data_IF_149332171045
#
_entry.id   IF_149332171045
#
_cell.length_a   1.000
_cell.length_b   1.000
_cell.length_c   1.000
_cell.angle_alpha   90.00
_cell.angle_beta   90.00
_cell.angle_gamma   90.00
#
_symmetry.space_group_name_H-M   'P 1'
#
loop_
_entity.id
_entity.type
_entity.pdbx_description
1 polymer ?
#
# COMPACT_ATOMS: atom_id res chain seq x y z
N UNK A 1 1.84 -28.50 -13.40
CA UNK A 1 0.48 -28.55 -12.63
C UNK A 1 0.29 -26.77 -12.35
N UNK A 2 1.17 -26.04 -11.90
CA UNK A 2 1.06 -24.87 -11.09
C UNK A 2 0.79 -23.41 -12.54
N UNK A 3 1.55 -23.87 -13.65
CA UNK A 3 1.06 -23.00 -14.96
C UNK A 3 0.11 -22.95 -15.29
N UNK A 4 -1.07 -24.51 -15.04
CA UNK A 4 -2.33 -24.96 -15.39
C UNK A 4 -2.98 -24.26 -14.62
N UNK A 5 -2.70 -24.20 -13.55
CA UNK A 5 -3.50 -23.67 -12.82
C UNK A 5 -3.84 -22.19 -12.31
N UNK A 6 -2.32 -22.01 -12.66
CA UNK A 6 -2.87 -20.49 -12.46
C UNK A 6 -3.40 -19.72 -14.22
N UNK A 7 -2.73 -20.36 -14.98
CA UNK A 7 -3.95 -20.06 -16.85
C UNK A 7 -5.06 -20.15 -16.78
N UNK A 8 -5.54 -21.35 -15.66
CA UNK A 8 -7.25 -22.05 -15.77
C UNK A 8 -7.93 -20.28 -15.41
N UNK A 9 -7.51 -19.94 -13.90
CA UNK A 9 -8.22 -19.06 -13.03
C UNK A 9 -8.07 -17.83 -13.43
N UNK A 10 -6.58 -17.00 -14.73
CA UNK A 10 -6.89 -16.02 -15.42
C UNK A 10 -7.60 -15.76 -16.49
N UNK A 11 -7.70 -17.06 -17.70
CA UNK A 11 -8.26 -16.98 -18.72
C UNK A 11 -10.15 -17.77 -18.24
N UNK A 12 -10.55 -18.03 -17.03
CA UNK A 12 -11.81 -18.21 -16.98
C UNK A 12 -12.00 -17.11 -16.42
N UNK A 13 -11.36 -15.63 -15.35
CA UNK A 13 -12.02 -14.85 -15.09
C UNK A 13 -11.97 -13.39 -16.03
N UNK A 14 -11.11 -13.94 -17.23
CA UNK A 14 -10.44 -12.95 -18.13
C UNK A 14 -12.19 -12.18 -18.93
N UNK A 15 -12.90 -13.06 -19.64
CA UNK A 15 -14.53 -13.18 -20.07
C UNK A 15 -15.42 -12.17 -18.73
N UNK A 16 -15.45 -12.64 -17.20
CA UNK A 16 -16.17 -12.11 -16.29
C UNK A 16 -15.30 -10.85 -16.37
N UNK A 17 -14.33 -10.43 -16.68
CA UNK A 17 -13.11 -8.89 -15.88
C UNK A 17 -13.98 -8.06 -17.11
N UNK A 18 -14.37 -9.15 -18.58
CA UNK A 18 -15.15 -7.93 -19.80
C UNK A 18 -16.55 -7.66 -19.96
N UNK A 19 -17.03 -8.31 -18.76
CA UNK A 19 -18.76 -8.22 -18.86
C UNK A 19 -18.64 -7.34 -17.19
N UNK A 20 -17.78 -7.38 -16.20
CA UNK A 20 -17.59 -6.85 -14.91
C UNK A 20 -15.92 -6.72 -14.89
N UNK A 21 -16.00 -5.19 -15.24
CA UNK A 21 -14.87 -4.57 -14.63
C UNK A 21 -14.22 -4.26 -13.28
N UNK A 22 -15.00 -4.63 -12.09
CA UNK A 22 -14.70 -4.54 -10.92
C UNK A 22 -13.74 -5.95 -10.57
N UNK A 23 -14.10 -7.01 -11.42
CA UNK A 23 -13.43 -8.42 -11.27
C UNK A 23 -12.00 -8.29 -11.85
N UNK A 24 -12.24 -7.38 -12.63
CA UNK A 24 -10.65 -7.34 -13.78
C UNK A 24 -9.84 -6.18 -12.53
N UNK A 25 -10.01 -5.25 -11.70
CA UNK A 25 -9.41 -4.85 -10.69
C UNK A 25 -9.11 -5.85 -10.04
N UNK A 26 -9.90 -6.54 -9.40
CA UNK A 26 -9.60 -7.86 -8.64
C UNK A 26 -8.21 -8.76 -9.07
N UNK A 27 -8.52 -9.20 -10.10
CA UNK A 27 -7.62 -9.91 -10.77
C UNK A 27 -6.42 -9.58 -10.74
N UNK A 28 -6.50 -8.02 -11.47
CA UNK A 28 -4.80 -7.31 -11.31
C UNK A 28 -4.13 -6.99 -10.13
N UNK A 29 -4.84 -6.39 -9.11
CA UNK A 29 -4.65 -6.62 -7.63
C UNK A 29 -4.19 -8.20 -7.18
N UNK A 30 -5.15 -9.25 -7.54
CA UNK A 30 -3.98 -10.81 -7.16
C UNK A 30 -3.13 -10.98 -7.96
N UNK A 31 -2.81 -10.53 -9.41
CA UNK A 31 -1.79 -11.03 -9.65
C UNK A 31 -0.29 -10.06 -9.58
N UNK A 32 -0.65 -8.70 -9.62
CA UNK A 32 0.20 -7.89 -9.10
C UNK A 32 0.50 -8.07 -7.93
N UNK A 33 -0.11 -8.15 -6.50
CA UNK A 33 0.75 -8.49 -5.20
C UNK A 33 0.88 -9.92 -5.08
N UNK A 34 0.43 -11.28 -5.44
CA UNK A 34 0.42 -12.15 -4.99
C UNK A 34 1.68 -13.09 -6.09
N UNK A 35 1.42 -12.41 -7.28
CA UNK A 35 2.52 -12.56 -8.41
C UNK A 35 2.87 -14.71 -8.49
N UNK A 36 1.58 -15.18 -8.80
CA UNK A 36 1.27 -16.46 -8.85
C UNK A 36 1.58 -17.04 -9.89
N UNK A 37 1.86 -16.61 -10.99
CA UNK A 37 2.75 -16.83 -12.08
C UNK A 37 4.19 -17.07 -11.53
N UNK A 38 5.23 -16.22 -11.09
CA UNK A 38 5.92 -16.01 -10.52
C UNK A 38 6.35 -17.57 -9.95
N UNK A 39 5.20 -18.28 -9.52
CA UNK A 39 5.49 -19.19 -8.13
C UNK A 39 5.15 -20.79 -9.72
N UNK A 40 5.69 -20.33 -10.80
CA UNK A 40 5.67 -21.59 -11.43
C UNK A 40 6.48 -21.95 -12.17
N UNK A 41 6.83 -22.95 -13.11
CA UNK A 41 8.30 -23.22 -13.63
C UNK A 41 8.35 -23.24 -15.05
N UNK A 42 7.04 -22.88 -15.92
CA UNK A 42 7.37 -23.25 -17.26
C UNK A 42 6.62 -22.04 -17.82
N UNK A 43 5.91 -22.31 -19.08
CA UNK A 43 5.14 -20.96 -19.75
C UNK A 43 4.26 -20.18 -18.74
N UNK A 44 3.94 -20.17 -17.98
CA UNK A 44 3.30 -18.96 -17.12
C UNK A 44 4.32 -18.44 -16.42
N UNK A 45 5.71 -18.66 -16.06
CA UNK A 45 6.58 -17.54 -15.88
C UNK A 45 6.07 -16.02 -16.38
N UNK A 46 6.54 -16.02 -17.11
CA UNK A 46 6.45 -14.97 -18.34
C UNK A 46 5.70 -14.74 -19.25
N UNK A 47 4.73 -15.50 -18.93
CA UNK A 47 3.33 -15.27 -19.76
C UNK A 47 2.23 -13.98 -18.90
N UNK A 48 2.20 -12.97 -20.50
CA UNK A 48 1.75 -11.43 -19.44
C UNK A 48 0.35 -10.96 -19.36
N UNK A 49 -0.17 -12.61 -18.25
CA UNK A 49 -1.28 -11.86 -17.45
C UNK A 49 -2.22 -10.79 -17.16
N UNK A 50 -1.05 -9.96 -16.73
CA UNK A 50 -1.54 -8.72 -16.14
C UNK A 50 -2.14 -8.02 -17.02
N UNK A 51 -1.47 -7.63 -18.33
CA UNK A 51 -1.44 -7.00 -19.62
C UNK A 51 -2.92 -7.33 -20.58
N UNK A 52 -3.54 -8.68 -20.29
CA UNK A 52 -4.45 -9.58 -21.01
C UNK A 52 -5.64 -8.82 -19.91
N UNK A 53 -5.28 -8.79 -18.62
CA UNK A 53 -6.12 -8.41 -17.75
C UNK A 53 -6.66 -6.96 -17.88
N UNK A 54 -5.53 -6.41 -18.27
CA UNK A 54 -5.69 -4.69 -18.09
C UNK A 54 -6.38 -4.08 -19.08
N UNK A 55 -5.94 -5.30 -20.27
CA UNK A 55 -6.91 -4.80 -21.65
C UNK A 55 -8.39 -5.66 -21.55
N UNK A 56 -8.58 -6.55 -20.85
CA UNK A 56 -9.76 -7.32 -20.86
C UNK A 56 -10.87 -5.90 -19.70
N UNK A 57 -10.01 -5.35 -18.18
CA UNK A 57 -10.87 -4.34 -17.47
C UNK A 57 -10.96 -3.01 -18.31
N UNK A 58 -9.85 -2.75 -19.52
CA UNK A 58 -10.13 -1.61 -19.86
C UNK A 58 -11.24 -1.02 -20.73
N UNK A 59 -11.65 -2.90 -21.35
CA UNK A 59 -12.24 -3.35 -22.67
C UNK A 59 -13.96 -3.31 -22.02
N UNK A 60 -13.70 -3.87 -21.06
CA UNK A 60 -15.18 -3.86 -20.26
C UNK A 60 -15.50 -2.59 -19.60
N UNK A 61 -14.61 -1.60 -19.14
CA UNK A 61 -14.81 -0.72 -18.63
C UNK A 61 -15.12 0.24 -19.62
N UNK A 62 -14.76 0.72 -21.21
CA UNK A 62 -15.19 1.23 -22.32
C UNK A 62 -17.12 1.31 -22.22
N UNK A 63 -17.26 -0.13 -22.41
CA UNK A 63 -19.07 -0.79 -22.73
C UNK A 63 -19.80 -0.74 -21.33
N UNK A 64 -18.89 -0.61 -19.83
CA UNK A 64 -19.73 -0.40 -18.90
C UNK A 64 -21.03 0.09 -18.72
N UNK A 65 -21.96 0.00 -18.46
CA UNK A 65 -23.37 0.63 -18.33
C UNK A 65 -23.35 1.58 -16.64
N UNK A 66 -22.38 0.93 -15.99
CA UNK A 66 -22.54 2.08 -14.65
C UNK A 66 -21.95 3.76 -14.42
N UNK A 67 -22.62 4.43 -13.82
CA UNK A 67 -22.12 5.66 -14.37
C UNK A 67 -20.40 5.69 -13.65
N UNK A 68 -19.63 6.47 -14.40
CA UNK A 68 -18.36 6.62 -14.80
C UNK A 68 -18.37 7.88 -13.41
N UNK A 69 -18.44 7.95 -12.72
CA UNK A 69 -17.93 9.10 -11.97
C UNK A 69 -16.53 9.21 -11.45
N UNK A 70 -15.39 9.67 -11.41
CA UNK A 70 -14.16 10.19 -10.68
C UNK A 70 -14.07 11.13 -9.57
N UNK A 71 -13.64 10.92 -8.62
CA UNK A 71 -13.80 11.50 -7.85
C UNK A 71 -12.93 12.38 -7.37
N UNK A 72 -13.67 13.98 -7.73
CA UNK A 72 -12.28 14.85 -7.63
C UNK A 72 -12.15 15.55 -6.18
N UNK A 73 -11.19 15.71 -5.76
CA UNK A 73 -10.22 16.19 -4.35
C UNK A 73 -9.32 16.76 -4.53
N UNK A 74 -9.00 17.22 -3.45
CA UNK A 74 -7.15 17.37 -3.48
C UNK A 74 -6.62 16.76 -3.52
N UNK A 75 -6.55 15.27 -2.73
CA UNK A 75 -5.98 14.11 -2.89
C UNK A 75 -5.25 13.91 -4.65
N UNK A 76 -6.91 13.63 -5.08
CA UNK A 76 -6.72 13.11 -6.60
C UNK A 76 -6.27 14.06 -7.42
N UNK A 77 -6.04 15.41 -7.21
CA UNK A 77 -5.70 16.34 -7.98
C UNK A 77 -3.94 16.26 -7.56
N UNK A 78 -3.53 16.60 -6.91
CA UNK A 78 -2.22 16.22 -6.17
C UNK A 78 -1.61 15.00 -6.87
N UNK A 79 -2.25 13.82 -6.66
CA UNK A 79 -2.00 12.67 -7.22
C UNK A 79 -1.43 12.85 -9.01
N UNK A 80 -2.98 13.42 -9.70
CA UNK A 80 -2.57 13.51 -10.89
C UNK A 80 -1.63 14.44 -11.62
N UNK A 81 -1.71 15.42 -10.97
CA UNK A 81 -0.20 16.63 -10.86
C UNK A 81 1.14 15.65 -10.80
N UNK A 82 0.92 14.80 -10.10
CA UNK A 82 2.08 14.13 -10.03
C UNK A 82 2.72 13.03 -10.63
N UNK A 83 1.37 12.59 -11.38
CA UNK A 83 1.73 11.26 -12.72
C UNK A 83 2.00 12.39 -14.02
N UNK A 84 1.05 13.15 -14.47
CA UNK A 84 1.57 14.36 -14.81
C UNK A 84 2.94 14.74 -14.89
N UNK A 85 3.33 14.96 -13.94
CA UNK A 85 4.94 15.39 -13.45
C UNK A 85 5.86 14.73 -13.81
N UNK A 86 6.21 13.57 -12.95
CA UNK A 86 7.15 12.39 -13.58
C UNK A 86 7.02 11.98 -15.28
N UNK A 87 5.84 11.86 -16.24
CA UNK A 87 5.58 12.02 -17.27
C UNK A 87 6.35 12.94 -17.95
N UNK A 88 6.24 14.31 -17.17
CA UNK A 88 6.57 15.30 -18.22
C UNK A 88 8.73 14.86 -18.34
N UNK A 89 8.98 14.89 -16.70
CA UNK A 89 10.33 14.71 -16.36
C UNK A 89 10.87 13.09 -17.32
N UNK A 90 10.52 12.71 -17.85
CA UNK A 90 10.54 11.41 -18.62
C UNK A 90 11.01 12.00 -20.32
N UNK A 91 10.69 13.33 -20.54
CA UNK A 91 11.59 13.91 -21.76
C UNK A 91 12.17 14.77 -21.58
N UNK A 92 12.44 14.67 -20.64
CA UNK A 92 14.20 15.46 -20.33
C UNK A 92 14.67 14.39 -19.81
N UNK A 93 15.01 13.37 -19.80
CA UNK A 93 15.36 11.90 -18.56
C UNK A 93 17.13 12.02 -19.00
N UNK A 94 18.31 12.04 -18.61
CA UNK A 94 19.39 11.67 -18.58
C UNK A 94 19.46 10.33 -19.36
N UNK A 95 19.10 9.46 -19.25
CA UNK A 95 19.20 8.13 -20.12
C UNK A 95 17.38 8.07 -20.64
N UNK A 96 16.68 8.16 -21.76
CA UNK A 96 15.42 8.29 -22.05
C UNK A 96 15.31 6.89 -22.61
N UNK A 97 16.20 6.27 -23.20
CA UNK A 97 15.70 4.97 -22.99
C UNK A 97 15.31 3.74 -21.49
N UNK A 98 16.64 3.77 -20.65
CA UNK A 98 16.14 3.66 -19.51
C UNK A 98 14.82 4.32 -18.85
N UNK A 99 14.82 5.77 -19.23
CA UNK A 99 13.81 6.33 -18.16
C UNK A 99 12.34 5.79 -19.36
N UNK A 100 12.02 5.38 -20.20
CA UNK A 100 10.92 4.89 -20.59
C UNK A 100 10.42 3.39 -20.10
N UNK A 101 11.74 2.34 -20.34
CA UNK A 101 11.40 1.58 -19.35
C UNK A 101 10.61 1.42 -17.59
N UNK A 102 11.53 2.84 -16.67
CA UNK A 102 10.64 2.73 -15.33
C UNK A 102 9.24 3.63 -15.83
N UNK A 103 9.40 4.54 -17.10
CA UNK A 103 7.86 5.09 -16.62
C UNK A 103 6.82 4.44 -17.39
N UNK A 104 6.50 3.21 -18.32
CA UNK A 104 6.24 2.30 -18.22
C UNK A 104 5.63 1.43 -17.70
N UNK A 105 6.14 0.92 -16.90
CA UNK A 105 5.70 0.20 -15.49
C UNK A 105 5.26 1.26 -14.39
N UNK A 106 5.70 2.28 -14.16
CA UNK A 106 4.89 3.44 -13.68
C UNK A 106 3.17 3.57 -13.59
N UNK A 107 3.63 4.11 -14.95
CA UNK A 107 2.22 4.42 -15.73
C UNK A 107 1.04 3.44 -15.90
N UNK A 108 1.31 2.19 -15.83
CA UNK A 108 0.49 1.38 -16.15
C UNK A 108 -0.27 0.86 -14.84
N UNK A 109 0.64 0.82 -13.56
CA UNK A 109 0.30 0.90 -12.02
C UNK A 109 -0.65 2.00 -12.05
N UNK A 110 -0.18 3.17 -12.33
CA UNK A 110 -1.04 4.53 -12.26
C UNK A 110 -2.51 4.26 -12.75
N UNK A 111 -2.82 4.24 -14.23
CA UNK A 111 -3.69 3.63 -15.13
C UNK A 111 -4.53 2.87 -14.22
N UNK A 112 -4.44 1.75 -13.77
CA UNK A 112 -5.09 0.53 -12.96
C UNK A 112 -5.80 1.31 -11.83
N UNK A 113 -4.21 1.89 -11.08
CA UNK A 113 -4.96 2.49 -9.64
C UNK A 113 -5.73 3.70 -9.80
N UNK A 114 -6.41 4.71 -10.72
CA UNK A 114 -7.25 5.67 -11.03
C UNK A 114 -8.03 4.93 -11.50
N UNK A 115 -8.36 4.15 -12.45
CA UNK A 115 -9.58 3.34 -12.60
C UNK A 115 -9.93 2.25 -11.93
N UNK A 116 -9.65 2.25 -10.97
CA UNK A 116 -10.10 1.44 -9.35
C UNK A 116 -10.65 2.23 -8.64
N UNK A 117 -10.53 4.11 -8.69
CA UNK A 117 -11.17 5.20 -8.45
C UNK A 117 -12.64 5.37 -9.36
N UNK A 118 -12.62 4.62 -9.78
CA UNK A 118 -13.83 4.98 -10.61
C UNK A 118 -15.02 3.88 -10.77
N UNK A 119 -14.74 2.34 -10.66
CA UNK A 119 -14.69 1.29 -10.89
C UNK A 119 -15.51 0.43 -9.35
N UNK A 120 -14.27 0.46 -8.30
CA UNK A 120 -14.64 0.40 -7.21
C UNK A 120 -15.36 1.33 -6.14
N UNK A 121 -16.25 2.04 -6.28
CA UNK A 121 -16.89 2.64 -5.72
C UNK A 121 -18.64 2.46 -5.07
N UNK A 122 -18.06 1.08 -4.20
CA UNK A 122 -19.15 0.26 -3.82
C UNK A 122 -18.63 -0.22 -2.61
N UNK A 123 -18.96 -0.57 -1.43
CA UNK A 123 -18.69 -0.93 0.21
C UNK A 123 -18.08 -2.51 -0.27
N UNK A 124 -19.45 -3.47 -1.13
CA UNK A 124 -18.83 -5.06 -1.19
C UNK A 124 -17.85 -4.61 -2.10
N UNK A 125 -17.24 -3.75 -3.00
CA UNK A 125 -16.21 -3.30 -4.10
C UNK A 125 -14.90 -3.45 -2.95
N UNK A 126 -14.70 -2.05 -2.38
CA UNK A 126 -13.97 -2.03 -1.23
C UNK A 126 -13.68 -3.06 -0.28
N UNK A 127 -14.42 -3.72 0.16
CA UNK A 127 -14.20 -4.77 1.04
C UNK A 127 -13.77 -6.27 0.40
N UNK A 128 -13.99 -6.50 -0.77
CA UNK A 128 -13.33 -7.44 -2.08
C UNK A 128 -12.16 -7.08 -2.54
N UNK A 129 -11.48 -5.93 -2.51
CA UNK A 129 -10.28 -5.55 -2.94
C UNK A 129 -9.33 -5.75 -1.84
N UNK A 130 -9.96 -5.26 -0.21
CA UNK A 130 -8.97 -5.13 0.60
C UNK A 130 -9.35 -6.37 0.90
N UNK A 131 -9.88 -7.31 0.78
CA UNK A 131 -9.24 -9.24 1.16
C UNK A 131 -8.54 -9.40 -0.01
N UNK A 132 -8.58 -9.36 -0.97
CA UNK A 132 -7.96 -9.42 -2.29
C UNK A 132 -5.96 -9.56 -2.10
N UNK A 133 -6.12 -7.86 -1.45
CA UNK A 133 -5.10 -7.16 -1.17
C UNK A 133 -4.18 -8.03 0.36
N UNK A 134 -4.89 -8.17 1.39
CA UNK A 134 -4.51 -8.45 2.48
C UNK A 134 -4.08 -10.27 2.59
N UNK A 135 -5.03 -11.25 1.24
CA UNK A 135 -5.17 -12.56 1.28
C UNK A 135 -3.33 -12.80 0.29
N UNK A 136 -3.59 -11.63 -0.49
CA UNK A 136 -2.32 -12.10 -1.67
C UNK A 136 -1.10 -12.05 -1.48
N UNK A 137 -0.75 -10.69 -0.78
CA UNK A 137 0.44 -10.25 0.26
C UNK A 137 0.75 -11.34 2.02
N UNK A 138 -0.68 -11.77 2.25
CA UNK A 138 -0.46 -12.20 3.64
C UNK A 138 -0.36 -14.55 2.94
N UNK A 139 -0.56 -14.76 2.06
CA UNK A 139 0.14 -16.28 1.69
C UNK A 139 1.89 -15.65 1.63
N UNK A 140 2.15 -14.74 1.38
CA UNK A 140 3.75 -14.68 1.76
C UNK A 140 3.75 -14.85 3.38
N UNK A 141 3.22 -13.68 3.65
CA UNK A 141 3.70 -13.67 5.56
C UNK A 141 3.18 -15.25 6.07
N UNK A 142 2.50 -15.71 5.34
CA UNK A 142 2.07 -17.22 5.56
C UNK A 142 3.33 -18.13 5.40
N UNK A 143 4.07 -18.02 4.58
CA UNK A 143 4.72 -18.97 3.85
C UNK A 143 6.20 -18.53 4.58
N UNK A 144 6.53 -17.31 4.81
CA UNK A 144 7.76 -16.61 5.25
C UNK A 144 7.89 -17.20 6.47
N UNK A 145 6.90 -16.68 7.39
CA UNK A 145 6.65 -17.21 8.99
C UNK A 145 6.68 -18.53 9.26
N UNK A 146 6.16 -19.43 8.55
CA UNK A 146 5.96 -21.06 8.59
C UNK A 146 7.91 -21.49 8.05
N UNK A 147 8.05 -20.85 7.21
CA UNK A 147 9.54 -21.19 6.89
C UNK A 147 10.68 -20.76 7.65
N UNK A 148 10.04 -19.49 8.42
CA UNK A 148 10.86 -18.99 9.53
C UNK A 148 11.01 -20.23 11.05
N UNK A 149 9.46 -20.48 11.09
CA UNK A 149 9.67 -21.58 12.05
C UNK A 149 10.27 -22.98 11.92
N UNK A 150 10.20 -23.10 10.66
CA UNK A 150 11.12 -24.30 9.96
C UNK A 150 12.64 -24.63 10.10
N UNK A 151 13.11 -23.00 10.17
CA UNK A 151 14.49 -23.36 9.97
C UNK A 151 14.93 -22.64 11.20
N UNK A 152 14.52 -21.98 11.85
CA UNK A 152 14.67 -21.50 13.20
C UNK A 152 15.02 -19.76 13.07
N UNK A 153 14.70 -19.38 12.00
CA UNK A 153 14.60 -18.43 10.87
C UNK A 153 16.50 -17.33 10.90
N UNK A 154 17.21 -18.92 10.94
CA UNK A 154 18.45 -18.53 10.44
C UNK A 154 18.56 -18.26 9.04
N UNK A 155 17.78 -18.28 8.52
CA UNK A 155 17.65 -17.83 6.91
C UNK A 155 16.45 -17.03 6.64
N UNK A 156 17.40 -15.88 5.55
CA UNK A 156 16.33 -14.84 5.25
C UNK A 156 14.88 -15.37 4.51
N UNK A 157 13.62 -14.59 5.05
CA UNK A 157 12.56 -14.90 3.97
C UNK A 157 12.65 -14.15 2.80
N UNK A 158 12.38 -14.49 1.48
CA UNK A 158 12.20 -13.91 0.37
C UNK A 158 10.70 -13.58 -0.30
N UNK A 159 10.76 -12.46 -1.15
CA UNK A 159 9.57 -12.53 -1.92
C UNK A 159 9.70 -13.25 -3.39
N UNK A 160 8.40 -13.31 -4.14
CA UNK A 160 8.60 -13.99 -5.55
C UNK A 160 9.53 -13.65 -6.36
N UNK A 161 10.13 -14.28 -7.14
CA UNK A 161 11.62 -13.52 -8.04
C UNK A 161 10.55 -12.77 -8.90
N UNK A 162 11.29 -11.87 -10.01
CA UNK A 162 10.81 -10.64 -10.73
C UNK A 162 10.00 -9.92 -10.56
N UNK A 163 9.66 -9.46 -9.31
CA UNK A 163 8.49 -8.88 -8.24
C UNK A 163 9.19 -7.57 -7.67
N UNK A 164 8.48 -6.67 -7.18
CA UNK A 164 8.70 -5.17 -6.38
C UNK A 164 8.57 -5.81 -5.27
N UNK A 165 8.12 -7.13 -4.65
CA UNK A 165 8.74 -7.76 -3.27
C UNK A 165 9.39 -8.85 -3.03
N UNK A 166 10.38 -8.75 -4.75
CA UNK A 166 11.54 -10.10 -4.06
C UNK A 166 12.06 -10.07 -2.96
N UNK A 167 13.43 -8.66 -3.23
CA UNK A 167 13.62 -8.48 -1.23
C UNK A 167 13.17 -8.74 -0.26
N UNK A 168 14.02 -9.09 0.62
CA UNK A 168 13.34 -9.52 1.84
C UNK A 168 12.94 -8.17 2.95
N UNK A 169 13.80 -7.25 2.28
CA UNK A 169 13.51 -5.68 3.01
C UNK A 169 11.67 -5.07 1.95
N UNK A 170 11.77 -5.66 0.84
CA UNK A 170 10.93 -5.02 0.18
C UNK A 170 9.07 -5.56 0.88
N UNK A 171 9.55 -7.08 0.49
CA UNK A 171 8.65 -8.00 1.36
C UNK A 171 8.32 -7.85 2.62
N UNK A 172 9.31 -7.44 3.78
CA UNK A 172 8.86 -7.13 4.98
C UNK A 172 7.79 -5.84 4.94
N UNK A 173 8.50 -4.60 4.37
CA UNK A 173 7.87 -3.30 4.06
C UNK A 173 6.29 -3.63 3.74
N UNK A 174 6.01 -4.29 2.64
CA UNK A 174 4.19 -5.02 2.34
C UNK A 174 3.50 -5.27 3.31
N UNK A 175 4.31 -6.37 3.97
CA UNK A 175 4.00 -7.21 5.48
C UNK A 175 3.31 -6.09 6.18
N UNK A 176 3.95 -4.96 6.46
CA UNK A 176 3.86 -4.02 7.67
C UNK A 176 2.48 -3.50 7.14
N UNK A 177 2.51 -2.87 5.96
CA UNK A 177 1.21 -2.10 5.03
C UNK A 177 0.23 -2.59 4.95
N UNK A 178 -0.05 -3.87 5.02
CA UNK A 178 -1.34 -4.67 5.23
C UNK A 178 -1.45 -4.99 6.56
N UNK A 179 -0.39 -5.22 7.63
CA UNK A 179 -0.97 -5.74 8.81
C UNK A 179 -2.28 -5.03 9.26
N UNK A 180 -2.77 -3.90 9.42
CA UNK A 180 -3.74 -2.96 9.55
C UNK A 180 -5.16 -3.53 8.65
N UNK A 181 -4.72 -3.53 7.33
CA UNK A 181 -5.96 -4.02 6.99
C UNK A 181 -6.20 -5.41 7.01
N UNK A 182 -5.46 -6.24 7.59
CA UNK A 182 -5.98 -7.77 8.54
C UNK A 182 -6.62 -7.55 9.52
N UNK A 183 -6.11 -6.12 10.30
CA UNK A 183 -6.85 -5.94 11.71
C UNK A 183 -8.26 -5.62 11.03
N UNK A 184 -8.49 -5.09 10.26
CA UNK A 184 -9.86 -4.02 9.66
C UNK A 184 -10.72 -5.46 9.73
N UNK A 185 -10.34 -6.76 8.80
CA UNK A 185 -11.26 -7.38 8.73
C UNK A 185 -11.67 -8.58 9.78
N UNK A 186 -10.51 -8.49 10.64
CA UNK A 186 -10.68 -9.01 12.33
C UNK A 186 -11.93 -9.02 13.08
N UNK A 187 -11.99 -7.10 12.96
CA UNK A 187 -12.86 -6.62 13.61
C UNK A 187 -14.28 -6.71 13.27
N UNK A 188 -14.64 -6.93 11.79
CA UNK A 188 -15.64 -6.89 10.66
C UNK A 188 -16.29 -8.02 10.70
N UNK A 189 -15.40 -8.98 11.06
CA UNK A 189 -15.85 -10.52 10.75
C UNK A 189 -16.52 -11.23 12.07
N UNK A 190 -17.37 -12.11 11.95
CA UNK A 190 -18.10 -12.14 12.94
C UNK A 190 -17.60 -14.13 12.80
N UNK A 191 -17.71 -14.58 11.76
CA UNK A 191 -17.18 -16.27 11.90
C UNK A 191 -16.03 -16.46 12.43
N UNK A 192 -16.01 -17.22 13.45
CA UNK A 192 -14.75 -17.64 14.19
C UNK A 192 -13.51 -18.38 13.39
N UNK A 193 -14.09 -19.29 12.14
CA UNK A 193 -12.87 -20.08 11.35
C UNK A 193 -12.41 -18.55 11.07
N UNK A 194 -12.77 -18.13 10.17
CA UNK A 194 -12.15 -16.54 9.32
C UNK A 194 -11.46 -15.87 10.57
N UNK A 195 -11.88 -15.75 11.67
CA UNK A 195 -10.97 -15.07 12.57
C UNK A 195 -9.76 -15.61 13.03
N UNK A 196 -10.00 -17.17 13.37
CA UNK A 196 -8.63 -18.13 13.65
C UNK A 196 -7.55 -17.88 12.49
N UNK A 197 -8.15 -17.98 11.20
CA UNK A 197 -7.67 -18.13 10.00
C UNK A 197 -6.48 -17.02 10.08
N UNK A 198 -7.10 -15.59 10.26
CA UNK A 198 -6.68 -13.74 10.00
C UNK A 198 -6.09 -14.04 11.29
N UNK A 199 -6.16 -14.25 12.83
CA UNK A 199 -4.85 -14.35 14.00
C UNK A 199 -3.90 -14.96 13.73
N UNK A 200 -3.78 -16.45 12.91
CA UNK A 200 -3.04 -17.27 12.65
C UNK A 200 -2.12 -16.23 11.45
N UNK A 201 -2.63 -16.09 9.99
CA UNK A 201 -1.91 -14.95 9.24
C UNK A 201 -1.28 -13.77 9.83
N UNK A 202 -1.88 -13.15 10.87
CA UNK A 202 -1.13 -12.24 12.02
C UNK A 202 0.37 -12.91 12.23
N UNK A 203 0.21 -13.79 13.07
CA UNK A 203 0.85 -14.27 14.12
C UNK A 203 2.71 -14.96 12.84
N UNK A 204 1.59 -15.35 11.88
CA UNK A 204 3.54 -16.02 10.82
C UNK A 204 3.77 -14.79 10.29
N UNK A 205 3.06 -13.72 9.99
CA UNK A 205 3.37 -11.97 9.15
C UNK A 205 4.24 -11.86 10.28
N UNK A 206 3.93 -11.72 11.09
CA UNK A 206 5.61 -11.02 12.29
C UNK A 206 6.42 -11.88 12.04
N UNK A 207 6.37 -12.67 12.37
CA UNK A 207 7.16 -14.04 12.26
C UNK A 207 8.04 -13.85 11.21
N UNK A 208 7.33 -13.42 9.96
CA UNK A 208 8.17 -13.32 8.26
C UNK A 208 9.06 -11.91 8.30
N UNK A 209 8.33 -10.56 8.31
CA UNK A 209 8.86 -9.83 9.24
C UNK A 209 10.02 -9.55 9.71
N UNK A 210 10.38 -10.34 11.24
CA UNK A 210 11.08 -10.47 11.79
C UNK A 210 12.37 -11.44 10.89
N UNK A 211 11.63 -12.50 10.64
CA UNK A 211 12.86 -13.56 9.98
C UNK A 211 13.71 -12.88 8.30
N UNK A 212 12.92 -11.60 8.04
CA UNK A 212 13.42 -11.11 6.87
C UNK A 212 14.55 -10.33 6.96
N UNK A 213 14.88 -10.13 8.24
CA UNK A 213 16.01 -9.48 8.94
C UNK A 213 16.34 -8.46 9.21
N UNK A 214 15.40 -7.53 8.33
CA UNK A 214 15.28 -6.41 8.19
C UNK A 214 15.32 -4.57 9.32
N UNK A 215 16.34 -4.56 9.17
CA UNK A 215 16.60 -2.69 10.09
C UNK A 215 14.98 -1.86 9.58
N UNK A 216 15.47 -1.82 8.36
CA UNK A 216 13.93 -0.59 8.70
C UNK A 216 12.81 -1.37 8.37
N UNK A 217 12.41 -2.58 8.59
CA UNK A 217 11.07 -2.64 9.08
C UNK A 217 10.71 -3.07 10.38
N UNK A 218 11.95 -3.69 11.22
CA UNK A 218 11.73 -3.29 12.78
C UNK A 218 11.70 -1.71 12.85
N UNK A 219 12.04 -1.51 12.39
CA UNK A 219 11.76 0.78 12.67
C UNK A 219 10.50 1.31 12.08
N UNK A 220 9.68 0.18 10.96
CA UNK A 220 8.94 0.78 10.18
C UNK A 220 7.40 -0.12 11.14
N UNK A 221 7.98 -1.61 11.87
CA UNK A 221 6.79 -2.31 12.41
C UNK A 221 6.50 -1.51 14.16
N UNK A 222 7.55 -0.96 14.61
CA UNK A 222 7.66 0.15 15.92
C UNK A 222 6.55 0.73 15.46
N UNK A 223 6.81 2.26 14.31
CA UNK A 223 5.72 2.90 14.06
C UNK A 223 4.81 2.65 13.88
N UNK A 224 4.85 1.58 13.14
CA UNK A 224 3.02 1.05 13.05
C UNK A 224 1.99 0.46 14.03
N UNK A 225 3.20 -0.52 14.82
CA UNK A 225 2.56 -0.83 16.22
C UNK A 225 2.11 0.13 17.20
N UNK A 226 2.90 1.19 17.13
CA UNK A 226 2.26 2.62 17.56
C UNK A 226 1.55 3.57 17.28
N UNK A 227 1.09 3.47 16.00
CA UNK A 227 0.32 4.38 15.88
C UNK A 227 -1.48 3.10 16.12
N UNK A 228 -0.88 2.31 15.47
CA UNK A 228 -2.14 1.10 16.06
C UNK A 228 -2.72 1.35 17.29
N UNK A 229 -1.57 1.21 18.38
CA UNK A 229 -1.83 1.15 19.52
C UNK A 229 -3.05 2.69 19.90
N UNK A 230 -2.00 4.03 19.20
CA UNK A 230 -3.06 4.98 19.24
C UNK A 230 -4.44 5.10 18.86
N UNK A 231 -4.57 4.71 18.10
CA UNK A 231 -5.94 4.40 17.00
C UNK A 231 -6.99 3.39 17.71
N UNK A 232 -6.19 2.30 18.54
CA UNK A 232 -7.19 1.54 19.03
C UNK A 232 -7.90 1.27 20.49
N UNK A 233 -9.25 0.84 20.26
CA UNK A 233 -10.45 1.40 21.96
C UNK A 233 -9.66 0.76 23.26
N UNK A 234 -8.58 -0.90 23.12
CA UNK A 234 -8.25 -1.57 24.13
C UNK A 234 -7.17 -1.10 24.10
N UNK A 235 -6.63 -0.41 24.81
CA UNK A 235 -4.98 0.40 24.23
C UNK A 235 -4.27 -0.62 25.67
N UNK A 236 -4.45 -0.73 26.61
CA UNK A 236 -3.99 -1.46 27.49
C UNK A 236 -3.78 -3.00 26.83
N UNK A 237 -4.81 -3.50 27.13
CA UNK A 237 -4.92 -5.05 26.26
C UNK A 237 -3.47 -4.99 25.12
N UNK A 238 -3.80 -4.37 23.97
CA UNK A 238 -2.94 -4.50 23.52
C UNK A 238 -1.48 -3.82 23.82
N UNK A 239 -1.11 -3.24 24.63
CA UNK A 239 0.35 -2.89 24.84
C UNK A 239 0.94 -4.44 25.93
N UNK A 240 -0.05 -4.93 26.43
CA UNK A 240 -0.04 -6.21 27.39
C UNK A 240 0.30 -7.47 26.76
N UNK A 241 -0.57 -7.50 25.19
CA UNK A 241 -0.36 -8.46 24.26
C UNK A 241 0.94 -8.04 23.54
N UNK A 242 1.57 -7.27 22.88
CA UNK A 242 2.83 -6.94 22.28
C UNK A 242 4.30 -7.01 23.60
N UNK A 243 3.79 -6.62 24.49
CA UNK A 243 4.58 -6.85 25.94
C UNK A 243 5.29 -8.25 26.21
N UNK A 244 4.16 -8.93 25.87
CA UNK A 244 3.85 -10.52 26.14
C UNK A 244 4.34 -10.88 24.79
N UNK A 245 3.86 -10.64 23.91
CA UNK A 245 4.73 -11.41 22.63
C UNK A 245 5.81 -11.35 21.89
N UNK A 246 5.63 -9.98 21.84
CA UNK A 246 7.61 -9.47 20.77
C UNK A 246 8.89 -9.73 21.47
N UNK A 247 9.05 -9.99 22.89
CA UNK A 247 10.12 -10.75 23.63
C UNK A 247 10.33 -12.18 23.36
N UNK A 248 8.93 -12.78 23.29
CA UNK A 248 9.39 -14.58 22.78
C UNK A 248 9.34 -14.51 20.97
N UNK A 249 8.90 -13.16 20.75
CA UNK A 249 9.37 -13.74 19.43
C UNK A 249 10.76 -13.37 19.19
N UNK A 250 11.39 -12.02 19.55
CA UNK A 250 12.79 -11.57 19.47
C UNK A 250 13.40 -12.88 20.33
N UNK A 251 13.63 -13.52 21.59
CA UNK A 251 14.00 -14.61 21.91
C UNK A 251 14.25 -15.93 20.68
N UNK A 252 13.39 -16.14 20.19
CA UNK A 252 13.35 -16.99 19.03
C UNK A 252 13.96 -16.59 17.80
N UNK A 253 14.51 -15.52 17.88
CA UNK A 253 15.76 -14.89 16.60
C UNK A 253 16.86 -15.52 16.72
N UNK A 254 17.65 -16.59 15.67
CA UNK A 254 19.19 -16.53 15.96
C UNK A 254 20.39 -15.66 16.36
N UNK A 255 21.32 -15.77 16.55
CA UNK A 255 22.77 -15.01 16.48
C UNK A 255 23.46 -14.41 15.78
N UNK A 256 22.72 -14.36 14.12
CA UNK A 256 23.40 -14.17 13.07
C UNK A 256 22.04 -12.64 12.59
N UNK A 257 20.95 -12.74 13.68
CA UNK A 257 19.67 -11.91 13.66
C UNK A 257 20.41 -10.71 14.32
N UNK A 258 20.65 -11.06 15.60
CA UNK A 258 21.46 -9.95 16.54
C UNK A 258 22.95 -9.38 16.09
N UNK A 259 23.43 -9.94 15.63
CA UNK A 259 24.67 -9.29 14.47
C UNK A 259 24.15 -8.42 14.07
N UNK A 260 23.30 -8.33 12.72
CA UNK A 260 22.85 -7.77 11.79
C UNK A 260 22.00 -6.63 12.63
N UNK A 261 21.66 -7.03 13.53
CA UNK A 261 20.68 -5.61 14.28
C UNK A 261 21.81 -4.51 15.56
N UNK A 262 22.65 -5.82 15.06
CA UNK A 262 24.05 -4.56 15.67
C UNK A 262 24.56 -3.45 15.48
N UNK A 263 24.57 -3.89 13.67
CA UNK A 263 25.90 -3.47 13.07
C UNK A 263 25.03 -1.73 12.54
N UNK A 264 24.12 -1.21 13.53
CA UNK A 264 23.45 -0.05 13.53
C UNK A 264 24.76 0.64 14.46
N UNK A 265 25.34 0.12 15.18
CA UNK A 265 26.19 0.50 15.91
C UNK A 265 27.53 1.52 15.32
N UNK A 266 27.86 0.65 14.25
CA UNK A 266 28.91 1.16 13.35
C UNK A 266 28.46 0.84 11.79
N UNK A 267 27.56 1.83 11.54
CA UNK A 267 27.13 1.68 10.31
C UNK A 267 28.07 2.38 8.84
N UNK A 268 29.35 2.90 9.45
CA UNK A 268 30.42 3.20 8.67
C UNK A 268 31.09 1.86 7.70
N UNK A 269 31.06 0.78 8.41
CA UNK A 269 31.50 -0.52 8.19
C UNK A 269 30.95 -0.84 7.41
N UNK A 270 29.24 -0.94 7.36
CA UNK A 270 28.25 -1.38 6.95
C UNK A 270 27.86 -1.11 5.31
N UNK A 271 28.56 -1.44 4.65
CA UNK A 271 28.43 -1.44 2.69
C UNK A 271 27.06 -1.22 2.72
N UNK A 272 25.93 -1.77 3.31
CA UNK A 272 24.76 -1.56 2.42
C UNK A 272 24.07 0.04 3.16
N UNK A 273 24.39 0.41 4.26
CA UNK A 273 24.29 1.42 5.27
C UNK A 273 25.00 2.51 4.01
N UNK A 274 26.66 2.89 4.31
CA UNK A 274 27.13 3.66 3.15
C UNK A 274 26.91 3.42 1.88
N UNK A 275 26.46 2.65 0.96
CA UNK A 275 25.75 2.73 -0.06
C UNK A 275 24.60 3.38 -0.29
N UNK A 276 23.88 3.37 0.76
CA UNK A 276 22.32 4.04 0.79
C UNK A 276 22.55 5.73 1.18
N UNK A 277 23.58 5.90 2.03
CA UNK A 277 24.03 7.25 2.10
C UNK A 277 24.54 8.10 1.02
N UNK A 278 25.86 7.51 0.39
CA UNK A 278 25.87 7.87 -0.52
C UNK A 278 25.15 8.46 -1.87
N UNK A 279 24.21 7.31 -2.01
CA UNK A 279 23.14 7.65 -2.76
C UNK A 279 22.10 8.64 -2.60
N UNK A 280 22.03 8.73 -1.59
CA UNK A 280 21.11 10.05 -0.96
C UNK A 280 22.19 11.36 -1.75
N UNK A 281 23.16 11.34 -0.80
CA UNK A 281 24.13 12.71 -1.14
C UNK A 281 24.06 12.75 -2.66
N UNK A 282 24.36 11.93 -3.25
CA UNK A 282 24.08 12.30 -5.25
C UNK A 282 22.59 12.50 -5.64
N UNK A 283 21.74 11.76 -4.85
CA UNK A 283 20.46 12.00 -5.44
C UNK A 283 20.21 13.83 -4.99
N UNK A 284 20.64 14.46 -3.85
CA UNK A 284 20.70 15.75 -3.70
C UNK A 284 21.48 16.65 -4.40
N UNK A 285 22.96 16.41 -4.60
CA UNK A 285 23.89 16.86 -5.80
C UNK A 285 23.12 17.05 -6.95
N UNK A 286 22.64 15.67 -7.48
CA UNK A 286 21.80 15.89 -8.86
C UNK A 286 20.56 16.82 -9.08
N UNK A 287 19.47 16.90 -7.74
CA UNK A 287 18.54 17.59 -7.95
C UNK A 287 18.97 18.86 -7.67
N UNK A 288 20.29 19.66 -7.33
CA UNK A 288 20.68 20.64 -7.21
C UNK A 288 21.34 21.59 -8.80
N UNK A 289 21.89 20.78 -9.06
CA UNK A 289 22.20 21.08 -10.80
C UNK A 289 21.23 20.39 -11.52
N UNK A 290 20.29 19.64 -11.37
CA UNK A 290 18.79 19.63 -12.43
C UNK A 290 17.70 19.71 -11.29
N UNK A 291 17.09 20.51 -11.03
CA UNK A 291 16.02 21.05 -10.01
C UNK A 291 14.87 20.07 -11.00
N UNK A 292 14.64 20.30 -11.89
CA UNK A 292 13.74 19.09 -12.64
C UNK A 292 13.60 17.49 -12.89
N UNK A 293 14.91 17.26 -11.44
CA UNK A 293 15.71 15.43 -11.66
C UNK A 293 16.41 15.05 -13.12
N UNK A 294 16.72 13.68 -12.88
CA UNK A 294 17.47 12.82 -13.92
C UNK A 294 16.33 11.96 -14.47
N UNK A 295 15.29 12.35 -14.82
CA UNK A 295 14.36 11.26 -15.26
C UNK A 295 14.32 9.76 -14.20
N UNK A 296 13.34 8.91 -14.66
CA UNK A 296 13.43 7.61 -14.09
C UNK A 296 14.90 6.88 -14.66
N UNK A 297 15.08 5.95 -13.42
CA UNK A 297 16.12 5.65 -13.45
C UNK A 297 17.78 5.97 -13.30
N UNK A 298 17.95 7.19 -13.06
CA UNK A 298 18.93 8.27 -12.88
C UNK A 298 19.90 8.09 -12.37
N UNK A 299 20.09 6.89 -11.30
CA UNK A 299 21.26 6.20 -10.85
C UNK A 299 21.84 5.46 -11.01
N UNK A 300 22.57 6.08 -12.43
CA UNK A 300 23.71 5.22 -13.16
C UNK A 300 25.05 5.32 -12.70
N UNK A 301 26.16 4.79 -13.00
CA UNK A 301 27.80 5.19 -12.74
C UNK A 301 28.19 6.33 -13.68
N UNK A 302 27.75 6.53 -14.38
CA UNK A 302 27.82 7.68 -15.50
C UNK A 302 27.44 8.96 -15.30
N UNK A 303 26.15 8.97 -14.55
CA UNK A 303 25.63 10.10 -13.29
C UNK A 303 26.28 10.54 -12.45
N UNK A 304 26.71 9.46 -11.68
CA UNK A 304 27.28 9.50 -10.03
C UNK A 304 28.58 10.12 -10.88
N UNK A 305 29.31 9.39 -11.60
CA UNK A 305 30.60 10.57 -11.99
C UNK A 305 30.59 12.02 -12.51
N UNK A 306 29.39 12.14 -13.28
CA UNK A 306 28.96 13.69 -14.08
C UNK A 306 28.56 14.06 -12.53
N UNK A 307 27.49 14.38 -11.91
CA UNK A 307 27.32 14.98 -10.62
C UNK A 307 27.34 14.82 -9.44
N UNK A 308 28.16 13.90 -9.70
CA UNK A 308 28.70 13.47 -7.65
C UNK A 308 30.51 13.01 -7.74
N UNK A 309 30.90 13.55 -8.74
CA UNK A 309 32.77 12.85 -8.87
C UNK A 309 33.60 12.67 -7.47
N UNK A 310 33.49 13.46 -6.20
CA UNK A 310 33.61 13.08 -5.12
C UNK A 310 32.90 11.69 -4.72
N UNK A 311 31.80 11.60 -4.91
CA UNK A 311 30.92 10.67 -4.17
C UNK A 311 31.29 9.49 -4.84
N UNK A 312 31.54 9.22 -6.69
CA UNK A 312 32.02 8.24 -7.46
C UNK A 312 33.32 7.93 -6.87
N UNK A 313 34.15 8.85 -6.65
CA UNK A 313 35.91 8.24 -6.17
C UNK A 313 35.74 7.27 -4.85
N UNK A 314 34.78 8.14 -3.89
CA UNK A 314 34.29 7.45 -2.55
C UNK A 314 33.88 5.48 -2.92
N UNK A 315 32.89 5.44 -3.84
CA UNK A 315 32.54 4.15 -4.55
C UNK A 315 33.40 3.18 -5.09
N UNK A 316 33.72 3.72 -5.85
CA UNK A 316 35.11 3.18 -6.44
C UNK A 316 35.92 2.61 -5.41
N UNK A 317 36.91 3.27 -4.83
CA UNK A 317 37.41 3.01 -3.11
C UNK A 317 36.57 1.96 -2.37
N UNK A 318 35.62 2.03 -1.80
CA UNK A 318 34.88 1.30 -1.17
C UNK A 318 34.61 -0.19 -1.64
N UNK A 319 34.07 -0.03 -2.73
CA UNK A 319 33.38 -1.40 -3.73
C UNK A 319 33.09 -1.59 -5.07
N UNK A 320 32.89 -0.08 -5.58
CA UNK A 320 33.05 -0.18 -7.12
C UNK A 320 31.77 -0.22 -7.27
N UNK A 321 30.39 -0.35 -6.20
CA UNK A 321 28.96 -0.78 -6.46
C UNK A 321 27.94 0.43 -6.36
N UNK A 322 28.27 1.33 -7.30
CA UNK A 322 26.86 2.17 -7.69
C UNK A 322 25.89 1.07 -7.26
N UNK A 323 24.60 2.06 -6.48
CA UNK A 323 22.82 1.85 -6.34
C UNK A 323 22.54 2.60 -6.02
N UNK A 324 20.87 2.43 -6.40
CA UNK A 324 19.80 3.38 -6.08
C UNK A 324 20.08 3.71 -4.64
N UNK A 325 19.11 5.05 -4.31
CA UNK A 325 18.98 5.53 -3.07
C UNK A 325 18.14 4.47 -1.96
N UNK A 326 17.77 3.52 -2.78
CA UNK A 326 16.71 2.60 -1.62
C UNK A 326 16.20 3.17 -0.45
N UNK A 327 15.31 4.43 -0.88
CA UNK A 327 14.23 5.62 -0.24
C UNK A 327 13.74 5.85 -1.30
N UNK A 328 12.29 5.85 -1.00
CA UNK A 328 10.99 6.72 -1.48
C UNK A 328 11.21 7.99 -1.76
N UNK A 329 12.25 8.55 -0.73
CA UNK A 329 12.25 10.01 -0.94
C UNK A 329 13.22 10.69 -1.96
N UNK A 330 14.71 9.80 -1.61
CA UNK A 330 15.60 10.10 -2.82
C UNK A 330 15.69 9.54 -3.61
N UNK A 331 14.82 8.89 -4.27
CA UNK A 331 14.64 8.28 -4.86
C UNK A 331 13.95 9.06 -6.15
N UNK A 332 12.70 9.65 -5.80
CA UNK A 332 11.86 10.85 -6.26
C UNK A 332 12.55 12.08 -6.29
N UNK A 333 13.38 12.33 -5.48
CA UNK A 333 14.45 13.46 -5.46
C UNK A 333 15.19 13.66 -6.70
N UNK A 334 15.98 12.46 -6.44
CA UNK A 334 16.87 11.97 -7.78
C UNK A 334 16.70 11.92 -9.03
N UNK A 335 15.33 11.56 -9.42
CA UNK A 335 14.57 11.23 -10.92
C UNK A 335 13.75 12.39 -11.35
N UNK A 336 13.02 13.03 -10.03
CA UNK A 336 12.02 14.13 -10.44
C UNK A 336 11.81 15.56 -9.90
N UNK A 337 13.18 15.64 -8.96
CA UNK A 337 13.50 17.18 -8.35
C UNK A 337 13.09 17.10 -7.36
N UNK A 338 13.10 18.32 -7.07
CA UNK A 338 12.30 18.75 -5.81
C UNK A 338 10.61 18.79 -5.56
N UNK A 339 10.58 19.30 -7.01
CA UNK A 339 9.07 19.60 -7.55
C UNK A 339 8.52 17.68 -7.25
N UNK A 340 9.01 16.58 -8.23
CA UNK A 340 8.31 15.40 -7.61
C UNK A 340 8.32 15.39 -6.06
N UNK A 341 9.21 15.17 -5.26
CA UNK A 341 9.82 14.96 -4.63
C UNK A 341 8.01 15.56 -3.58
N UNK A 342 8.20 17.07 -3.77
CA UNK A 342 7.26 18.16 -2.98
C UNK A 342 5.60 17.02 -3.52
N UNK A 343 5.64 16.94 -4.35
CA UNK A 343 4.21 16.24 -4.82
C UNK A 343 3.96 15.04 -4.31
N UNK A 344 4.77 14.05 -4.21
CA UNK A 344 4.85 12.84 -3.30
C UNK A 344 4.59 13.21 -1.80
N UNK A 345 5.24 13.64 -1.16
CA UNK A 345 5.18 14.07 -0.14
C UNK A 345 3.55 14.74 0.60
N UNK A 346 3.51 15.99 -0.64
CA UNK A 346 1.80 16.14 -0.49
C UNK A 346 0.52 15.25 -0.88
N UNK A 347 1.01 14.57 -2.18
CA UNK A 347 -0.08 12.73 -1.79
C UNK A 347 -0.28 12.47 -0.64
N UNK A 348 0.98 12.22 0.19
CA UNK A 348 1.07 10.96 1.45
C UNK A 348 0.02 11.89 2.55
N UNK A 349 0.32 13.28 2.92
CA UNK A 349 0.05 13.89 3.51
C UNK A 349 -1.79 14.45 3.49
N UNK A 350 -2.11 14.72 2.38
CA UNK A 350 -3.38 14.87 1.73
C UNK A 350 -3.95 13.64 1.67
N UNK A 351 -3.68 12.36 1.48
CA UNK A 351 -4.21 11.20 1.79
C UNK A 351 -4.69 10.86 3.20
N UNK A 352 -3.31 10.98 4.09
CA UNK A 352 -3.81 11.16 5.60
C UNK A 352 -4.82 11.70 6.07
N UNK A 353 -4.73 13.41 5.94
CA UNK A 353 -5.66 14.03 6.34
C UNK A 353 -6.91 13.88 5.22
N UNK A 354 -6.97 13.38 4.48
CA UNK A 354 -8.24 12.88 3.86
C UNK A 354 -9.23 11.57 4.46
N UNK A 355 -8.18 10.78 5.08
CA UNK A 355 -8.57 9.22 5.94
C UNK A 355 -9.24 10.04 7.16
N UNK A 356 -8.06 11.15 7.80
CA UNK A 356 -8.80 11.53 9.10
C UNK A 356 -10.03 12.25 9.04
N UNK A 357 -9.88 13.04 7.87
CA UNK A 357 -11.53 13.63 7.74
C UNK A 357 -12.73 12.26 7.53
N UNK A 358 -12.32 11.39 7.38
CA UNK A 358 -13.40 10.40 6.84
C UNK A 358 -13.54 9.55 8.26
N UNK A 359 -12.74 9.17 8.90
CA UNK A 359 -12.55 9.06 10.38
C UNK A 359 -13.56 9.74 11.17
N UNK A 360 -13.54 10.98 11.15
CA UNK A 360 -14.35 11.82 11.88
C UNK A 360 -15.89 11.89 11.40
N UNK A 361 -16.08 11.74 10.16
CA UNK A 361 -16.95 12.14 9.37
C UNK A 361 -18.06 11.00 9.63
N UNK A 362 -17.53 9.97 9.68
CA UNK A 362 -18.19 8.41 9.41
C UNK A 362 -18.27 8.29 10.98
N UNK A 363 -17.84 9.02 12.22
CA UNK A 363 -17.75 8.42 13.70
C UNK A 363 -19.76 8.78 14.43
N UNK A 364 -20.05 7.69 14.46
CA UNK A 364 -21.56 7.65 15.43
C UNK A 364 -22.67 7.38 14.85
N UNK A 365 -22.08 6.76 13.17
CA UNK A 365 -22.81 6.17 12.07
C UNK A 365 -22.40 4.76 12.16
N UNK A 366 -23.72 3.78 12.85
CA UNK A 366 -23.31 2.40 12.39
C UNK A 366 -23.48 1.98 11.22
N UNK A 367 -24.04 2.46 9.90
CA UNK A 367 -24.03 2.27 8.94
C UNK A 367 -22.38 2.86 8.02
N UNK A 368 -21.67 3.76 8.86
CA UNK A 368 -20.31 4.47 8.26
C UNK A 368 -19.04 3.71 9.14
N UNK A 369 -19.49 3.13 10.21
CA UNK A 369 -18.66 2.47 11.01
C UNK A 369 -17.27 1.69 10.42
N UNK A 370 -17.51 1.08 9.53
CA UNK A 370 -16.69 0.23 8.75
C UNK A 370 -16.01 1.34 7.80
N UNK A 371 -16.33 2.34 7.20
CA UNK A 371 -15.46 3.42 6.35
C UNK A 371 -14.47 3.97 7.47
N UNK A 372 -15.18 4.23 8.79
CA UNK A 372 -14.23 4.87 9.74
C UNK A 372 -12.70 3.82 10.37
N UNK A 373 -13.53 2.85 10.49
CA UNK A 373 -12.37 1.68 10.90
C UNK A 373 -11.22 1.33 9.65
N UNK A 374 -11.93 1.23 8.74
CA UNK A 374 -10.94 1.02 7.68
C UNK A 374 -10.12 2.29 7.05
N UNK A 375 -10.45 3.58 7.12
CA UNK A 375 -10.12 4.52 7.21
C UNK A 375 -8.58 4.49 7.95
N UNK A 376 -9.02 4.89 9.53
CA UNK A 376 -8.00 4.47 10.43
C UNK A 376 -6.97 3.75 10.44
N UNK A 377 -7.34 2.23 9.45
CA UNK A 377 -6.20 1.03 9.26
C UNK A 377 -5.31 1.54 8.06
N UNK A 378 -5.96 2.16 6.94
CA UNK A 378 -5.29 2.86 5.91
C UNK A 378 -4.02 3.62 6.49
N UNK A 379 -4.28 4.86 7.40
CA UNK A 379 -3.66 5.51 7.98
C UNK A 379 -2.35 4.96 8.42
N UNK A 380 -2.92 3.72 9.30
CA UNK A 380 -1.61 3.27 10.04
C UNK A 380 -0.72 2.08 9.10
N UNK A 381 -1.47 1.78 7.77
CA UNK A 381 -0.14 1.55 6.76
C UNK A 381 0.23 2.91 5.78
N UNK A 382 -0.33 3.48 5.72
CA UNK A 382 0.47 4.97 5.26
C UNK A 382 1.81 5.09 5.84
N UNK A 383 1.91 5.17 7.67
CA UNK A 383 2.82 5.73 8.29
C UNK A 383 3.57 4.62 8.24
N UNK A 384 3.50 3.15 7.66
CA UNK A 384 4.58 2.34 7.71
C UNK A 384 5.11 2.01 6.47
N UNK A 385 4.66 2.43 5.56
CA UNK A 385 5.01 2.69 4.42
C UNK A 385 5.76 4.25 4.15
N UNK A 386 5.44 5.43 4.98
CA UNK A 386 6.26 6.37 4.72
C UNK A 386 7.43 5.99 6.00
N UNK A 387 7.29 5.79 7.05
CA UNK A 387 8.48 5.44 7.76
C UNK A 387 9.89 3.67 6.92
N UNK A 388 9.13 2.99 6.58
CA UNK A 388 9.92 1.41 6.30
C UNK A 388 10.65 1.87 4.94
N UNK A 389 9.49 3.15 3.73
CA UNK A 389 9.77 3.49 2.48
C UNK A 389 11.27 4.65 2.85
N UNK A 390 10.94 5.15 4.29
CA UNK A 390 12.47 5.87 4.11
C UNK A 390 13.83 5.20 3.79
N UNK A 391 13.80 3.94 4.03
CA UNK A 391 15.09 2.75 3.93
C UNK A 391 14.32 1.77 2.52
N UNK A 392 13.86 1.84 1.50
CA UNK A 392 12.97 1.06 0.90
C UNK A 392 12.93 2.09 -0.34
N UNK A 393 13.62 1.46 -1.99
CA UNK A 393 13.30 2.39 -3.06
C UNK A 393 12.25 1.86 -3.74
N UNK A 394 10.68 1.67 -3.00
CA UNK A 394 9.59 1.08 -3.30
C UNK A 394 8.59 2.57 -3.56
N UNK A 395 8.95 3.71 -4.44
CA UNK A 395 8.13 4.92 -4.49
C UNK A 395 7.39 4.84 -5.37
N UNK A 396 7.37 3.46 -6.32
CA UNK A 396 6.27 3.40 -7.89
C UNK A 396 5.68 1.79 -7.69
N UNK A 397 5.65 1.55 -6.22
CA UNK A 397 5.01 0.37 -5.57
C UNK A 397 3.87 0.40 -5.57
N UNK A 398 2.89 -0.74 -6.54
CA UNK A 398 1.17 -0.24 -6.23
C UNK A 398 0.61 -0.74 -5.27
N UNK A 399 0.91 -0.68 -3.85
CA UNK A 399 0.39 -0.97 -2.86
C UNK A 399 -0.14 0.76 -2.57
N UNK A 400 0.66 1.43 -2.47
CA UNK A 400 0.91 2.37 -1.44
C UNK A 400 -0.27 3.49 -2.36
N UNK A 401 -0.65 3.39 -3.54
CA UNK A 401 -1.34 3.78 -4.49
C UNK A 401 -2.65 3.84 -4.30
N UNK A 402 -2.91 2.28 -4.17
CA UNK A 402 -4.27 1.17 -3.66
C UNK A 402 -4.53 1.70 -2.34
N UNK A 403 -3.46 2.18 -1.95
CA UNK A 403 -4.21 2.86 0.12
C UNK A 403 -4.52 3.87 -0.11
N UNK A 404 -3.98 4.80 -0.90
CA UNK A 404 -4.62 5.98 -0.97
C UNK A 404 -6.04 6.07 -2.33
N UNK A 405 -5.92 5.54 -2.86
CA UNK A 405 -7.37 5.37 -3.92
C UNK A 405 -8.34 4.93 -3.18
N UNK A 406 -8.31 3.71 -1.95
CA UNK A 406 -8.93 3.12 -0.83
C UNK A 406 -9.46 4.39 -0.08
N UNK A 407 -8.65 5.47 0.54
CA UNK A 407 -9.02 6.25 1.22
C UNK A 407 -9.88 7.54 0.57
N UNK A 408 -9.44 7.59 -0.99
CA UNK A 408 -10.45 8.41 -1.67
C UNK A 408 -11.51 7.82 -1.65
N UNK A 409 -11.81 6.94 -1.79
CA UNK A 409 -13.23 5.71 -2.25
C UNK A 409 -14.13 6.06 -1.07
N UNK A 410 -13.58 5.78 0.19
CA UNK A 410 -14.24 5.72 1.73
C UNK A 410 -14.75 7.29 1.48
N UNK A 411 -14.15 8.46 1.13
CA UNK A 411 -14.50 9.57 1.52
C UNK A 411 -15.59 9.86 0.21
N UNK A 412 -15.40 9.20 -1.10
CA UNK A 412 -16.76 9.86 -1.86
C UNK A 412 -17.84 8.74 -0.78
N UNK A 413 -17.77 7.55 -0.63
CA UNK A 413 -19.01 7.04 0.09
C UNK A 413 -19.86 7.66 1.08
N UNK A 414 -18.51 8.14 2.13
CA UNK A 414 -19.33 9.14 2.93
C UNK A 414 -19.51 10.40 2.65
N UNK A 415 -19.26 10.98 1.58
CA UNK A 415 -19.54 12.54 1.35
C UNK A 415 -20.96 12.08 0.63
N UNK A 416 -21.11 10.95 -0.66
CA UNK A 416 -22.46 10.79 -0.73
C UNK A 416 -23.69 10.38 -0.04
N UNK A 417 -23.18 9.41 1.17
CA UNK A 417 -24.11 9.23 2.25
C UNK A 417 -24.47 10.15 2.78
N UNK A 418 -23.98 11.28 3.74
CA UNK A 418 -24.41 11.97 4.57
C UNK A 418 -24.56 13.09 3.81
N UNK A 419 -24.80 13.90 2.39
CA UNK A 419 -25.53 14.11 1.29
C UNK A 419 -26.93 13.60 1.07
N UNK A 420 -27.20 12.50 0.53
CA UNK A 420 -27.99 11.61 1.15
C UNK A 420 -28.89 11.64 2.10
N UNK A 421 -28.87 11.41 3.51
CA UNK A 421 -28.99 11.67 4.56
C UNK A 421 -30.03 12.97 4.57
N UNK A 422 -28.84 13.78 4.40
CA UNK A 422 -29.18 15.65 4.31
C UNK A 422 -30.48 15.66 3.39
N UNK A 423 -30.71 15.50 2.46
CA UNK A 423 -31.89 15.47 1.40
C UNK A 423 -32.68 14.56 1.52
N UNK A 424 -33.06 13.94 2.62
CA UNK A 424 -34.18 12.90 2.90
C UNK A 424 -35.42 14.16 3.95
N UNK A 425 -36.27 14.68 3.54
CA UNK A 425 -37.55 15.26 4.22
C UNK A 425 -37.57 14.81 5.32
N UNK A 426 -37.43 15.62 6.53
CA UNK A 426 -37.95 15.62 7.63
C UNK A 426 -39.24 14.75 7.85
N UNK A 427 -39.76 13.58 7.62
CA UNK A 427 -40.89 12.89 7.59
C UNK A 427 -40.96 12.12 8.87
N UNK A 428 -41.44 13.29 9.51
CA UNK A 428 -41.86 12.50 11.44
C UNK A 428 -42.40 13.80 12.29
N UNK A 429 -41.65 14.63 12.10
CA UNK A 429 -41.99 15.70 13.11
C UNK A 429 -43.06 16.70 13.05
N UNK A 430 -44.20 16.62 12.44
CA UNK A 430 -45.36 17.24 12.35
C UNK A 430 -46.53 16.50 12.04
N UNK A 431 -46.47 16.02 13.41
CA UNK A 431 -48.54 14.67 13.32
C UNK A 431 -48.34 14.53 14.42
N UNK A 432 -48.16 15.72 15.52
CA UNK A 432 -48.97 15.55 17.19
C UNK A 432 -49.57 16.60 17.14
N UNK A 433 -50.39 17.47 16.91
CA UNK A 433 -50.30 18.63 17.27
C UNK A 433 -51.82 19.28 16.76
N UNK A 434 -53.17 18.47 16.68
CA UNK A 434 -54.52 18.33 16.40
C UNK A 434 -55.08 17.70 16.93
N UNK A 435 -55.35 17.39 18.34
CA UNK A 435 -56.45 16.80 19.07
C UNK A 435 -56.62 17.54 20.22
N UNK A 436 -57.05 18.65 20.42
CA UNK A 436 -58.16 19.12 22.17
C UNK A 436 -58.99 19.57 21.60
N UNK A 437 -60.11 19.49 22.14
CA UNK A 437 -61.33 20.06 22.66
C UNK A 437 -63.04 19.48 21.37
N UNK A 438 -63.70 18.33 21.92
CA UNK A 438 -64.49 18.39 22.38
C UNK A 438 -64.58 17.95 23.70
N UNK A 439 -65.31 18.51 24.93
CA UNK A 439 -66.34 18.80 24.55
C UNK A 439 -67.58 18.16 25.95
N UNK A 440 -67.29 18.31 27.24
CA UNK A 440 -67.59 18.00 28.68
C UNK A 440 -69.71 18.59 28.11
N UNK A 441 -69.66 17.12 28.29
CA UNK A 441 -71.37 17.12 28.40
C UNK A 441 -71.61 16.29 29.66
N UNK A 442 -72.46 16.96 30.74
CA UNK A 442 -72.65 15.46 32.42
C UNK A 442 -73.96 14.68 31.93
N UNK A 443 -73.99 13.77 32.55
CA UNK A 443 -75.77 13.56 32.49
C UNK A 443 -75.91 13.80 34.25
N UNK A 444 -77.51 14.44 34.58
CA UNK A 444 -77.75 13.94 36.08
C UNK A 444 -79.75 14.67 35.33
N UNK A 445 -80.25 14.30 35.80
CA UNK A 445 -80.52 12.42 37.04
C UNK A 445 -81.27 11.35 35.94
#
# INVERSE_FOLDING_TARGET
MRDIAVTLVVFGLLPVALVRPPVGILLWSWLGYMNPHRLTWGFAYDFPFAQLTAIATITGFVFWREPKRFPINSTTVIWLAFVTWFSLTTFWALDPKAALVGWDKAIKIQLIALLTLVIMRREDRIRALVWVIALSLGFFGLKGGLYALRTGAQYRVWGPPGSFIQDNNALALALIMILPLIWFLLQHHRNRYIRIGLWFTVAMKLLSILGSHSRGAALAGSAMLFFLWLKGRYKFRFALAVLALLPLMIAFMPEQWFERMGTITHYEEDKSAMGRITAWEFAIDLANQRPLGGGFEAFTAENYWRYSPDIAEQIEKRDGRYQGAHSIYFRVLGEHGYVGLLLFLMLGISAYRTASRVVHMARGDPELDWAADLAAMLQVGLVGFAVGGAFQGLAYFDLYYHLIGLIVLLRAIVDDRLTATAAAPAAGAGGIAGLGRAGAQRPAP
#
